data_IF_067456104076
#
_entry.id   IF_067456104076
#
_cell.length_a   1.000
_cell.length_b   1.000
_cell.length_c   1.000
_cell.angle_alpha   90.00
_cell.angle_beta   90.00
_cell.angle_gamma   90.00
#
_symmetry.space_group_name_H-M   'P 1'
#
loop_
_entity.id
_entity.type
_entity.pdbx_description
1 polymer ?
#
# COMPACT_ATOMS: atom_id res chain seq x y z
N UNK A 1 -7.93 41.97 -3.21
CA UNK A 1 -9.11 40.71 -2.70
C UNK A 1 -9.42 39.94 -3.58
N UNK A 2 -8.72 38.95 -4.01
CA UNK A 2 -9.21 38.10 -5.16
C UNK A 2 -10.57 36.93 -4.85
N UNK A 3 -11.61 38.00 -5.45
CA UNK A 3 -12.88 37.16 -5.61
C UNK A 3 -12.57 35.84 -5.45
N UNK A 4 -13.50 34.40 -4.71
CA UNK A 4 -13.23 33.47 -5.15
C UNK A 4 -14.99 33.49 -5.93
N UNK A 5 -13.83 32.97 -7.05
CA UNK A 5 -15.63 32.61 -8.15
C UNK A 5 -16.09 31.44 -8.18
N UNK A 6 -17.33 31.32 -7.85
CA UNK A 6 -18.19 30.70 -7.19
C UNK A 6 -18.45 29.32 -8.18
N UNK A 7 -18.40 28.29 -7.41
CA UNK A 7 -17.97 26.87 -7.94
C UNK A 7 -19.13 27.01 -9.15
N UNK A 8 -18.45 26.95 -10.56
CA UNK A 8 -19.49 26.64 -12.02
C UNK A 8 -19.84 25.69 -11.67
N UNK A 9 -21.16 24.92 -11.99
CA UNK A 9 -21.88 24.13 -11.47
C UNK A 9 -21.26 22.97 -12.74
N UNK A 10 -19.98 22.92 -12.34
CA UNK A 10 -19.21 21.63 -13.23
C UNK A 10 -20.07 20.14 -13.08
N UNK A 11 -20.51 19.46 -14.32
CA UNK A 11 -21.38 18.16 -13.88
C UNK A 11 -20.46 17.56 -13.31
N UNK A 12 -20.67 16.42 -12.31
CA UNK A 12 -19.66 16.04 -11.52
C UNK A 12 -18.71 14.86 -12.66
N UNK A 13 -17.76 15.16 -12.88
CA UNK A 13 -16.73 14.65 -13.51
C UNK A 13 -17.21 13.21 -12.90
N UNK A 14 -17.53 12.22 -14.23
CA UNK A 14 -17.76 10.56 -13.95
C UNK A 14 -16.59 10.35 -13.33
N UNK A 15 -16.38 9.36 -12.20
CA UNK A 15 -15.51 8.93 -11.70
C UNK A 15 -14.77 8.53 -12.47
N UNK A 16 -13.09 8.66 -12.37
CA UNK A 16 -12.16 7.81 -12.87
C UNK A 16 -12.33 6.08 -12.49
N UNK A 17 -12.22 5.23 -13.55
CA UNK A 17 -12.50 3.91 -13.45
C UNK A 17 -10.95 3.64 -13.12
N UNK A 18 -11.50 3.85 -11.59
CA UNK A 18 -9.62 3.12 -11.26
C UNK A 18 -9.79 1.59 -11.08
N UNK A 19 -8.53 0.98 -11.11
CA UNK A 19 -8.51 -0.36 -10.87
C UNK A 19 -9.29 -1.09 -9.99
N UNK A 20 -10.12 -2.16 -9.85
CA UNK A 20 -10.89 -2.74 -9.14
C UNK A 20 -10.01 -3.49 -7.56
N UNK A 21 -9.02 -4.17 -7.96
CA UNK A 21 -8.30 -4.84 -7.10
C UNK A 21 -7.15 -3.85 -7.01
N UNK A 22 -6.81 -3.10 -5.52
CA UNK A 22 -5.78 -2.99 -5.17
C UNK A 22 -4.50 -4.54 -4.48
N UNK A 23 -3.63 -4.53 -5.73
CA UNK A 23 -3.13 -5.58 -4.92
C UNK A 23 -2.76 -6.83 -5.57
N UNK A 24 -4.01 -7.26 -6.50
CA UNK A 24 -4.15 -8.42 -6.47
C UNK A 24 -3.24 -9.23 -8.05
N UNK A 25 -2.23 -8.23 -8.31
CA UNK A 25 -1.42 -8.34 -9.62
C UNK A 25 -0.09 -8.60 -9.29
N UNK A 26 0.45 -8.46 -7.60
CA UNK A 26 1.64 -7.77 -7.23
C UNK A 26 2.38 -8.72 -7.01
N UNK A 27 3.57 -9.49 -7.13
CA UNK A 27 4.27 -10.35 -7.47
C UNK A 27 5.04 -10.66 -6.73
N UNK A 28 5.17 -9.27 -5.56
CA UNK A 28 6.07 -9.50 -4.67
C UNK A 28 5.35 -9.38 -3.32
N UNK A 29 5.19 -10.56 -2.18
CA UNK A 29 3.97 -10.10 -1.26
C UNK A 29 4.20 -9.76 -0.27
N UNK A 30 5.30 -8.93 0.10
CA UNK A 30 6.08 -7.69 1.44
C UNK A 30 5.39 -6.34 0.37
N UNK A 31 5.35 -6.18 -0.99
CA UNK A 31 4.62 -5.00 -1.70
C UNK A 31 3.10 -5.06 -1.78
N UNK A 32 2.53 -6.48 -2.34
CA UNK A 32 1.28 -6.71 -1.99
C UNK A 32 0.58 -6.26 -0.50
N UNK A 33 1.33 -6.91 0.38
CA UNK A 33 0.83 -6.85 2.21
C UNK A 33 0.64 -5.21 2.28
N UNK A 34 1.94 -4.35 1.67
CA UNK A 34 2.03 -2.92 2.30
C UNK A 34 0.49 -1.89 1.26
N UNK A 35 0.57 -2.85 0.14
CA UNK A 35 -0.72 -2.00 -0.48
C UNK A 35 -1.95 -2.03 -0.43
N UNK A 36 -2.10 -3.36 0.35
CA UNK A 36 -3.48 -3.80 0.96
C UNK A 36 -4.13 -3.14 2.07
N UNK A 37 -2.80 -1.86 2.66
CA UNK A 37 -3.42 -0.79 3.78
C UNK A 37 -4.56 0.37 3.13
N UNK A 38 -4.02 0.76 1.78
CA UNK A 38 -4.99 1.31 1.13
C UNK A 38 -6.59 1.03 1.03
N UNK A 39 -6.81 -0.21 1.53
CA UNK A 39 -8.05 -0.40 1.93
C UNK A 39 -8.69 -0.29 2.59
N UNK A 40 -8.20 0.46 4.02
CA UNK A 40 -8.49 0.75 4.80
C UNK A 40 -8.75 2.78 4.44
N UNK A 41 -8.35 3.21 3.67
CA UNK A 41 -8.70 4.74 3.63
C UNK A 41 -10.15 5.13 3.44
N UNK A 42 -10.59 4.74 2.80
CA UNK A 42 -12.05 4.65 2.53
C UNK A 42 -13.06 5.16 4.36
N UNK A 43 -12.63 3.92 5.17
CA UNK A 43 -13.35 3.66 6.44
C UNK A 43 -12.39 5.42 7.13
N UNK A 44 -11.33 5.64 6.94
CA UNK A 44 -10.59 6.61 7.88
C UNK A 44 -10.99 8.26 7.71
N UNK A 45 -11.11 8.54 8.88
CA UNK A 45 -11.23 10.31 8.32
C UNK A 45 -10.01 10.95 7.84
N UNK A 46 -9.97 11.84 7.10
CA UNK A 46 -9.26 12.46 6.23
C UNK A 46 -8.01 13.02 7.09
N UNK A 47 -8.06 13.38 8.23
CA UNK A 47 -7.04 13.89 9.26
C UNK A 47 -6.10 12.41 9.53
N UNK A 48 -6.75 10.89 9.25
CA UNK A 48 -5.33 9.94 9.18
C UNK A 48 -5.09 9.31 8.24
N UNK A 49 -5.18 10.14 6.90
CA UNK A 49 -4.82 9.46 6.16
C UNK A 49 -3.50 9.95 5.77
N UNK A 50 -2.45 10.87 6.62
CA UNK A 50 -1.16 11.20 7.13
C UNK A 50 -0.68 10.11 7.15
N UNK A 51 -1.01 9.66 8.12
CA UNK A 51 0.04 8.88 9.53
C UNK A 51 -0.11 7.83 8.64
N UNK A 52 -1.38 7.20 7.63
CA UNK A 52 -1.71 5.69 6.51
C UNK A 52 -0.52 6.06 5.54
N UNK A 53 -0.32 7.13 4.87
CA UNK A 53 0.73 7.20 3.75
C UNK A 53 1.90 7.34 4.22
N UNK A 54 2.14 8.05 5.72
CA UNK A 54 3.64 8.07 5.92
C UNK A 54 4.11 6.05 6.06
N UNK A 55 2.95 5.32 6.93
CA UNK A 55 3.83 4.06 7.40
C UNK A 55 3.59 3.28 6.25
N UNK A 56 2.85 3.64 4.85
CA UNK A 56 2.78 2.65 3.32
C UNK A 56 4.14 2.61 3.17
N UNK A 57 4.65 4.14 2.91
CA UNK A 57 5.88 4.56 2.23
C UNK A 57 7.14 3.64 3.37
N UNK A 58 6.91 3.61 4.23
CA UNK A 58 8.06 3.08 5.43
C UNK A 58 7.98 1.62 5.30
N UNK A 59 6.58 0.91 5.07
CA UNK A 59 6.31 -0.52 5.02
C UNK A 59 6.92 -1.35 3.43
N UNK A 60 6.94 -0.30 2.05
CA UNK A 60 7.29 -0.18 1.04
C UNK A 60 8.50 -0.27 0.88
N UNK A 61 9.21 0.79 1.74
CA UNK A 61 10.80 1.09 1.69
C UNK A 61 11.29 -0.10 2.26
N UNK A 62 10.82 -0.62 3.52
CA UNK A 62 11.06 -1.88 3.74
C UNK A 62 10.91 -3.03 2.66
N UNK A 63 9.52 -3.33 2.26
CA UNK A 63 9.29 -4.58 1.44
C UNK A 63 10.66 -4.70 0.21
N UNK A 64 11.01 -3.46 -0.18
CA UNK A 64 11.89 -3.24 -1.80
C UNK A 64 13.26 -3.22 -1.38
N UNK A 65 13.48 -3.25 -0.35
CA UNK A 65 14.87 -3.29 0.29
C UNK A 65 15.28 -5.11 0.65
N UNK A 66 13.95 -5.88 0.96
CA UNK A 66 14.05 -7.21 1.91
C UNK A 66 14.85 -7.88 0.50
N UNK A 67 15.16 -8.92 0.13
CA UNK A 67 15.41 -10.07 -0.76
C UNK A 67 14.08 -10.76 -0.94
N UNK A 68 13.15 -11.34 -2.07
CA UNK A 68 12.27 -11.85 -1.70
C UNK A 68 12.44 -13.31 -0.99
N UNK A 69 13.68 -14.46 -1.39
CA UNK A 69 14.03 -15.48 -0.87
C UNK A 69 14.15 -15.32 0.92
N UNK A 70 14.83 -14.12 1.20
CA UNK A 70 15.17 -13.84 3.11
C UNK A 70 13.66 -13.90 4.02
N UNK A 71 12.66 -13.87 3.12
CA UNK A 71 10.97 -13.91 3.68
C UNK A 71 10.32 -14.86 4.15
N UNK A 72 11.52 -16.48 3.71
CA UNK A 72 11.40 -17.78 3.81
C UNK A 72 11.50 -17.78 5.71
N UNK A 73 10.42 -18.00 6.17
CA UNK A 73 10.42 -18.75 8.08
C UNK A 73 11.53 -19.82 7.51
N UNK A 74 12.37 -19.81 8.65
CA UNK A 74 13.83 -20.84 8.54
C UNK A 74 13.01 -22.08 8.55
N UNK A 75 12.39 -22.43 7.99
CA UNK A 75 11.64 -23.95 7.87
C UNK A 75 12.33 -25.19 7.34
N UNK A 76 13.25 -25.71 8.67
CA UNK A 76 13.67 -26.97 7.90
C UNK A 76 15.70 -26.27 8.31
N UNK A 77 15.94 -26.73 9.30
CA UNK A 77 17.72 -26.77 9.69
C UNK A 77 17.34 -28.47 9.76
N UNK A 78 18.00 -29.62 8.96
CA UNK A 78 17.92 -30.83 9.79
C UNK A 78 19.63 -31.27 10.49
N UNK A 79 19.29 -31.15 11.77
CA UNK A 79 20.89 -31.15 12.36
C UNK A 79 21.23 -32.59 11.57
N UNK A 80 22.64 -32.23 12.14
CA UNK A 80 23.47 -33.64 10.80
C UNK A 80 24.61 -33.02 10.73
N UNK A 81 25.43 -33.31 12.04
CA UNK A 81 26.86 -33.81 12.42
C UNK A 81 27.46 -35.56 12.22
N UNK A 82 28.47 -35.37 11.71
CA UNK A 82 28.80 -36.53 11.35
C UNK A 82 30.47 -36.24 11.21
N UNK A 83 31.73 -36.62 11.90
CA UNK A 83 32.76 -36.98 12.72
C UNK A 83 33.65 -37.58 11.31
#
# INVERSE_FOLDING_TARGET
>A
MTELTEPDNVPAQPAPEWPQAVGQDIPDPGVAQAVDRLQEIPRLPTAGHEDLYNRLHDDLLAALNTDPTDSAPAANAPAGGSA
#
